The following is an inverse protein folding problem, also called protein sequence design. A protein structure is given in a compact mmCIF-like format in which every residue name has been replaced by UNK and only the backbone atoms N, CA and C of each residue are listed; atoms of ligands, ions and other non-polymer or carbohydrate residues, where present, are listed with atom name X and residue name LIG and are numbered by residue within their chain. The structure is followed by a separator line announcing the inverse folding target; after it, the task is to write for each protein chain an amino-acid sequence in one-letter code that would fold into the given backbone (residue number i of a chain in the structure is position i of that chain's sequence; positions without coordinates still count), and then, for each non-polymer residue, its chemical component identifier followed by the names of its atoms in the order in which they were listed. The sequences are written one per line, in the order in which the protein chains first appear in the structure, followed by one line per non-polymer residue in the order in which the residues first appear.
data_IF_981772555350
#
_entry.id   IF_981772555350
#
_cell.length_a   1.000
_cell.length_b   1.000
_cell.length_c   1.000
_cell.angle_alpha   90.00
_cell.angle_beta   90.00
_cell.angle_gamma   90.00
#
_symmetry.space_group_name_H-M   'P 1'
#
loop_
_entity.id
_entity.type
_entity.pdbx_description
1 polymer ?
#
# COMPACT_ATOMS: atom_id res chain seq x y z
N UNK A 1 -9.98 -12.08 -19.25
CA UNK A 1 -10.24 -12.14 -18.01
C UNK A 1 -11.61 -10.87 -18.14
N UNK A 2 -12.08 -10.89 -17.39
CA UNK A 2 -13.35 -9.50 -16.94
C UNK A 2 -13.06 -9.04 -15.67
N UNK A 3 -13.60 -7.65 -16.19
CA UNK A 3 -12.85 -6.76 -14.73
C UNK A 3 -14.35 -5.96 -15.24
N UNK A 4 -14.81 -5.45 -13.99
CA UNK A 4 -15.15 -4.32 -13.82
C UNK A 4 -14.55 -3.20 -12.73
N UNK A 5 -15.00 -2.13 -13.43
CA UNK A 5 -13.91 -0.60 -12.94
C UNK A 5 -14.80 -0.25 -11.28
N UNK A 6 -14.02 -0.69 -9.98
CA UNK A 6 -14.25 -0.14 -9.04
C UNK A 6 -14.26 1.26 -8.54
N UNK A 7 -13.73 2.19 -9.45
CA UNK A 7 -13.85 3.72 -9.47
C UNK A 7 -13.40 4.30 -10.72
N UNK A 8 -13.13 5.42 -11.31
CA UNK A 8 -13.45 6.30 -12.22
C UNK A 8 -11.76 6.11 -12.63
N UNK A 9 -10.92 6.17 -11.56
CA UNK A 9 -9.64 6.80 -11.69
C UNK A 9 -8.35 5.19 -11.77
N UNK A 10 -9.30 4.22 -11.10
CA UNK A 10 -8.04 2.59 -10.78
C UNK A 10 -9.24 1.86 -10.04
N UNK A 11 -8.78 0.57 -9.84
CA UNK A 11 -9.24 -0.15 -9.45
C UNK A 11 -10.16 -1.33 -9.93
N UNK A 12 -10.09 -2.67 -10.13
CA UNK A 12 -10.85 -3.11 -10.84
C UNK A 12 -11.15 -4.60 -10.21
N UNK A 13 -12.42 -5.05 -10.13
CA UNK A 13 -12.85 -6.03 -9.70
C UNK A 13 -12.82 -7.37 -10.86
N UNK A 14 -12.31 -8.24 -10.35
CA UNK A 14 -12.05 -9.27 -11.65
C UNK A 14 -13.65 -10.06 -10.89
N UNK A 15 -14.36 -10.43 -11.90
CA UNK A 15 -15.41 -11.39 -12.40
C UNK A 15 -15.25 -12.84 -12.38
N UNK A 16 -14.59 -13.15 -13.31
CA UNK A 16 -13.93 -14.48 -13.58
C UNK A 16 -13.05 -15.61 -13.23
N UNK A 17 -12.43 -15.14 -12.08
CA UNK A 17 -11.48 -15.83 -11.51
C UNK A 17 -12.20 -16.70 -9.82
N UNK A 18 -11.23 -17.83 -10.60
CA UNK A 18 -11.94 -18.87 -9.04
C UNK A 18 -10.52 -19.08 -8.08
N UNK A 19 -10.18 -17.92 -7.00
CA UNK A 19 -8.90 -18.11 -6.33
C UNK A 19 -8.69 -19.55 -5.82
N UNK A 20 -9.55 -20.55 -5.40
CA UNK A 20 -9.64 -21.45 -4.79
C UNK A 20 -9.12 -22.61 -6.04
N UNK A 21 -9.10 -22.82 -7.21
CA UNK A 21 -8.73 -23.54 -8.28
C UNK A 21 -7.63 -23.56 -8.74
N UNK A 22 -7.39 -24.73 -9.65
CA UNK A 22 -5.82 -24.48 -10.27
C UNK A 22 -5.95 -23.30 -11.03
N UNK A 23 -4.65 -22.74 -11.10
CA UNK A 23 -4.64 -21.70 -12.26
C UNK A 23 -3.56 -21.56 -13.05
N UNK A 24 -4.04 -21.61 -14.48
CA UNK A 24 -2.96 -21.43 -15.88
C UNK A 24 -2.00 -20.47 -15.32
N UNK A 25 -0.63 -20.71 -16.32
CA UNK A 25 0.13 -19.67 -16.35
C UNK A 25 -0.63 -18.13 -17.26
N UNK A 26 -1.40 -18.40 -17.97
CA UNK A 26 -1.81 -17.69 -18.87
C UNK A 26 -3.01 -16.37 -18.13
N UNK A 27 -3.70 -17.33 -16.89
CA UNK A 27 -4.32 -16.60 -15.88
C UNK A 27 -3.71 -15.48 -15.21
N UNK A 28 -2.45 -16.51 -14.78
CA UNK A 28 -1.79 -15.50 -13.77
C UNK A 28 -0.85 -14.00 -14.61
N UNK A 29 -0.47 -14.26 -15.57
CA UNK A 29 -0.31 -13.30 -16.64
C UNK A 29 -1.08 -12.12 -16.96
N UNK A 30 -2.42 -12.38 -17.50
CA UNK A 30 -3.78 -11.46 -17.19
C UNK A 30 -3.81 -10.91 -15.34
N UNK A 31 -3.86 -11.26 -14.68
CA UNK A 31 -3.73 -10.92 -13.30
C UNK A 31 -2.80 -9.74 -13.37
N UNK A 32 -1.64 -10.14 -13.76
CA UNK A 32 -0.30 -9.09 -13.16
C UNK A 32 -0.53 -8.10 -14.45
N UNK A 33 -1.06 -7.94 -15.89
CA UNK A 33 -1.25 -7.21 -16.55
C UNK A 33 -2.45 -6.22 -15.81
N UNK A 34 -3.55 -6.86 -15.71
CA UNK A 34 -4.86 -6.10 -14.77
C UNK A 34 -3.92 -5.67 -13.73
N UNK A 35 -3.23 -5.88 -12.74
CA UNK A 35 -2.88 -5.17 -11.67
C UNK A 35 -2.03 -4.08 -11.79
N UNK A 36 -1.32 -4.10 -13.61
CA UNK A 36 -0.63 -3.08 -13.74
C UNK A 36 -1.54 -1.78 -14.29
N UNK A 37 -2.79 -2.19 -15.15
CA UNK A 37 -3.83 -1.62 -15.39
C UNK A 37 -4.37 -0.84 -14.41
N UNK A 38 -4.53 -1.80 -13.71
CA UNK A 38 -5.69 -0.75 -12.75
C UNK A 38 -5.35 -0.32 -11.54
N UNK A 39 -4.37 -1.21 -11.18
CA UNK A 39 -3.30 -0.35 -9.45
C UNK A 39 -3.97 -1.17 -8.60
N UNK A 40 -5.27 -1.76 -8.77
CA UNK A 40 -5.91 -2.63 -7.38
C UNK A 40 -7.15 -3.55 -7.89
N UNK A 41 -6.81 -4.51 -7.80
CA UNK A 41 -7.86 -6.16 -7.85
C UNK A 41 -8.23 -6.26 -6.74
N UNK A 42 -9.94 -6.47 -7.01
CA UNK A 42 -11.14 -6.90 -5.91
C UNK A 42 -11.46 -8.21 -6.69
N UNK A 43 -11.16 -9.26 -5.54
CA UNK A 43 -11.75 -10.86 -5.93
C UNK A 43 -12.91 -11.01 -5.02
N UNK A 44 -13.37 -11.12 -5.15
CA UNK A 44 -15.11 -11.46 -4.30
C UNK A 44 -14.68 -13.08 -3.75
N UNK A 45 -15.29 -13.48 -2.87
CA UNK A 45 -15.05 -14.49 -2.44
C UNK A 45 -16.05 -15.23 -1.26
N UNK A 46 -16.64 -16.29 -1.63
CA UNK A 46 -17.82 -17.32 -0.65
C UNK A 46 -16.83 -18.17 0.17
N UNK A 47 -15.64 -17.81 0.29
CA UNK A 47 -15.08 -18.94 1.24
C UNK A 47 -13.52 -18.49 1.78
N UNK A 48 -12.84 -18.91 2.71
CA UNK A 48 -12.01 -18.98 3.20
C UNK A 48 -10.92 -19.29 2.45
N UNK A 49 -9.79 -18.46 1.70
CA UNK A 49 -8.65 -18.63 0.96
C UNK A 49 -7.61 -19.75 2.23
N UNK A 50 -7.30 -20.91 2.32
CA UNK A 50 -6.32 -21.12 2.96
C UNK A 50 -4.61 -19.91 2.60
N UNK A 51 -3.95 -19.99 4.12
CA UNK A 51 -3.17 -19.43 4.13
C UNK A 51 -1.94 -19.64 3.11
N UNK A 52 -1.39 -21.06 2.83
CA UNK A 52 -0.56 -21.50 1.52
C UNK A 52 -1.21 -21.26 0.60
N UNK A 53 -2.30 -20.72 0.17
CA UNK A 53 -2.95 -20.50 -1.32
C UNK A 53 -2.59 -19.06 -1.77
N UNK A 54 -2.63 -18.55 -0.39
CA UNK A 54 -2.89 -16.97 -0.75
C UNK A 54 -1.25 -16.65 -0.76
N UNK A 55 -0.32 -17.15 0.18
CA UNK A 55 1.21 -17.16 -0.25
C UNK A 55 1.46 -17.40 -2.08
N UNK A 56 1.00 -18.65 -2.31
CA UNK A 56 1.00 -18.71 -3.64
C UNK A 56 0.35 -18.05 -4.47
N UNK A 57 -0.72 -17.27 -4.33
CA UNK A 57 -1.20 -16.12 -5.19
C UNK A 57 -0.59 -14.95 -5.11
N UNK A 58 0.07 -14.45 -3.61
CA UNK A 58 1.32 -13.04 -3.67
C UNK A 58 2.39 -13.93 -4.54
N UNK A 59 3.06 -14.71 -4.50
CA UNK A 59 4.16 -15.31 -5.14
C UNK A 59 3.66 -15.09 -6.45
N UNK A 60 2.81 -14.97 -6.91
CA UNK A 60 2.60 -14.70 -9.11
C UNK A 60 3.05 -13.17 -9.35
N UNK A 61 2.83 -12.43 -8.16
CA UNK A 61 3.62 -10.60 -8.33
C UNK A 61 5.15 -10.77 -7.92
N UNK A 62 5.46 -11.45 -7.44
CA UNK A 62 7.27 -11.43 -7.16
C UNK A 62 7.50 -12.38 -5.70
N UNK A 63 8.59 -12.17 -5.39
CA UNK A 63 9.70 -12.12 -4.25
C UNK A 63 8.82 -12.03 -3.38
N UNK A 64 8.16 -12.77 -2.27
CA UNK A 64 7.78 -12.62 -0.94
C UNK A 64 8.25 -12.42 -0.14
N UNK A 65 7.95 -10.69 0.96
CA UNK A 65 8.79 -10.92 1.98
C UNK A 65 8.25 -11.72 3.07
N UNK A 66 9.03 -12.26 3.65
CA UNK A 66 9.37 -13.09 4.82
C UNK A 66 9.61 -12.93 6.28
N UNK A 67 9.20 -13.07 6.80
CA UNK A 67 9.86 -12.78 8.88
C UNK A 67 10.18 -13.76 9.24
N UNK A 68 10.99 -14.21 9.66
CA UNK A 68 11.68 -15.47 9.81
C UNK A 68 11.17 -16.69 9.45
N UNK A 69 11.05 -16.74 8.07
CA UNK A 69 10.75 -17.93 7.30
C UNK A 69 9.03 -17.95 6.59
N UNK A 70 8.22 -16.98 7.78
CA UNK A 70 6.96 -16.86 7.79
C UNK A 70 6.42 -16.33 6.51
N UNK A 71 5.64 -16.54 5.54
CA UNK A 71 5.69 -15.25 4.53
C UNK A 71 3.90 -14.80 4.57
N UNK A 72 3.53 -15.02 5.24
CA UNK A 72 2.08 -14.01 5.80
C UNK A 72 1.55 -13.75 7.26
N UNK A 73 1.02 -12.61 7.21
CA UNK A 73 0.76 -12.45 8.89
C UNK A 73 -0.90 -12.29 8.73
N UNK A 74 -1.16 -12.03 10.26
CA UNK A 74 -2.45 -11.46 10.65
C UNK A 74 -2.47 -10.13 11.12
N UNK A 75 -3.00 -9.04 10.25
CA UNK A 75 -3.81 -8.13 11.52
C UNK A 75 -5.20 -8.01 12.32
N UNK A 76 -4.82 -8.68 13.03
CA UNK A 76 -6.05 -8.34 14.11
C UNK A 76 -6.12 -7.14 14.92
N UNK A 77 -6.94 -7.02 14.56
CA UNK A 77 -7.83 -5.20 15.81
C UNK A 77 -8.96 -5.69 16.26
N UNK A 78 -9.16 -6.95 17.01
CA UNK A 78 -10.46 -6.80 18.01
C UNK A 78 -9.97 -6.15 18.83
N UNK A 79 -8.98 -5.93 19.73
CA UNK A 79 -9.20 -4.85 20.66
C UNK A 79 -9.11 -3.19 20.22
N UNK A 80 -9.36 -3.00 19.35
CA UNK A 80 -8.85 -1.50 18.20
C UNK A 80 -9.70 -1.87 17.22
N UNK A 81 -10.58 -2.17 16.67
CA UNK A 81 -11.49 -2.10 15.89
C UNK A 81 -12.50 -0.65 15.56
N UNK A 82 -12.65 0.07 14.73
CA UNK A 82 -12.69 1.44 14.58
C UNK A 82 -12.12 2.31 15.07
N UNK A 83 -11.11 2.14 16.27
CA UNK A 83 -10.53 3.26 17.32
C UNK A 83 -9.48 3.46 16.49
N UNK A 84 -8.05 3.06 15.74
CA UNK A 84 -6.95 3.74 15.12
C UNK A 84 -7.42 4.05 13.42
N UNK A 85 -7.26 5.13 14.03
CA UNK A 85 -6.84 5.94 12.36
C UNK A 85 -5.57 5.40 11.76
N UNK A 86 -5.47 5.42 10.38
CA UNK A 86 -3.84 5.46 10.06
C UNK A 86 -4.32 6.22 8.91
N UNK A 87 -3.18 7.20 8.47
CA UNK A 87 -3.43 7.88 7.48
C UNK A 87 -3.14 7.73 5.97
N UNK A 88 -3.48 8.05 4.97
CA UNK A 88 -2.51 7.53 4.00
C UNK A 88 -1.58 7.33 3.62
N UNK A 89 -0.51 5.83 3.39
CA UNK A 89 0.64 5.06 3.01
C UNK A 89 0.87 4.61 2.25
N UNK A 90 1.91 4.37 1.72
CA UNK A 90 2.72 3.33 1.06
C UNK A 90 3.38 2.24 1.92
N UNK A 91 3.17 1.07 2.45
CA UNK A 91 3.68 0.69 3.34
C UNK A 91 5.62 0.27 3.22
N UNK A 92 6.65 0.86 4.20
CA UNK A 92 7.86 0.99 4.12
C UNK A 92 8.15 1.97 3.08
N UNK A 93 7.27 3.28 2.67
CA UNK A 93 7.90 4.22 2.13
C UNK A 93 8.82 5.14 2.57
N UNK A 94 9.35 4.63 3.68
CA UNK A 94 10.02 4.84 4.72
C UNK A 94 11.86 4.28 4.48
N UNK A 95 11.24 3.10 3.65
CA UNK A 95 13.02 2.56 3.29
C UNK A 95 13.15 2.57 2.21
N UNK A 96 14.80 2.40 1.58
CA UNK A 96 15.25 1.92 0.51
C UNK A 96 14.73 1.33 -0.66
N UNK A 97 13.64 0.18 0.13
CA UNK A 97 12.88 -0.99 -0.61
C UNK A 97 11.31 -1.19 -0.44
N UNK A 98 10.74 -0.39 -0.22
CA UNK A 98 9.21 0.12 0.25
C UNK A 98 9.00 -1.67 -0.92
N UNK A 99 7.34 -1.82 0.20
CA UNK A 99 6.73 -3.20 -0.45
C UNK A 99 5.82 -2.65 -1.92
N UNK A 100 6.21 -4.25 -2.97
CA UNK A 100 5.92 -3.49 -4.04
C UNK A 100 4.13 -4.02 -4.45
N UNK A 101 4.13 -5.18 -3.93
CA UNK A 101 2.30 -5.67 -3.56
C UNK A 101 1.87 -5.93 -2.20
N UNK A 102 0.82 -5.76 -2.08
CA UNK A 102 0.41 -6.24 -0.74
C UNK A 102 -1.04 -6.77 -1.43
N UNK A 103 -1.30 -7.77 -0.39
CA UNK A 103 -2.73 -8.83 -0.63
C UNK A 103 -3.08 -8.99 0.77
N UNK A 104 -4.45 -8.69 0.77
CA UNK A 104 -5.28 -9.01 1.71
C UNK A 104 -6.54 -9.32 1.42
N UNK A 105 -6.99 -10.64 2.69
CA UNK A 105 -8.18 -11.40 2.91
C UNK A 105 -8.68 -11.33 3.61
N UNK A 106 -9.93 -10.56 4.03
CA UNK A 106 -10.40 -10.72 5.03
C UNK A 106 -11.16 -11.82 5.12
N UNK A 107 -10.48 -12.64 6.79
CA UNK A 107 -11.15 -13.22 7.55
C UNK A 107 -12.51 -13.29 8.53
N UNK A 108 -12.10 -12.23 9.18
CA UNK A 108 -13.10 -11.26 10.10
C UNK A 108 -13.82 -10.22 9.73
N UNK A 109 -14.91 -9.38 9.77
CA UNK A 109 -15.51 -8.50 9.43
C UNK A 109 -16.47 -7.78 10.63
N UNK A 110 -16.22 -6.99 11.51
CA UNK A 110 -17.43 -6.51 12.18
C UNK A 110 -18.50 -6.16 11.68
N UNK A 111 -20.20 -6.76 12.69
CA UNK A 111 -20.89 -6.31 12.30
C UNK A 111 -21.58 -4.85 11.42
N UNK A 112 -20.94 -3.86 12.00
CA UNK A 112 -20.88 -2.52 11.78
C UNK A 112 -20.23 -2.20 10.19
N UNK A 113 -19.93 -2.90 9.93
CA UNK A 113 -18.72 -2.30 8.81
C UNK A 113 -16.99 -2.26 9.05
N UNK A 114 -16.35 -2.59 8.31
CA UNK A 114 -14.88 -1.87 8.18
C UNK A 114 -14.51 -1.01 6.86
N UNK A 115 -13.53 -0.61 6.82
CA UNK A 115 -13.30 -0.20 5.49
C UNK A 115 -11.74 0.00 5.19
N UNK A 116 -11.30 -0.14 4.00
CA UNK A 116 -10.03 0.70 3.07
C UNK A 116 -10.27 1.35 2.67
N UNK A 117 -9.53 2.97 2.61
CA UNK A 117 -9.90 3.56 1.55
C UNK A 117 -8.54 3.54 0.67
N UNK A 118 -8.12 4.16 -0.21
CA UNK A 118 -7.31 3.76 -1.31
C UNK A 118 -7.33 5.15 -2.02
N UNK A 119 -6.06 5.73 -2.83
CA UNK A 119 -6.12 6.07 -4.28
C UNK A 119 -4.47 6.08 -4.86
N UNK A 120 -4.49 6.58 -6.24
CA UNK A 120 -3.84 6.17 -7.14
C UNK A 120 -2.61 7.40 -6.68
N UNK A 121 -1.68 7.05 -7.33
CA UNK A 121 -0.45 8.26 -7.51
C UNK A 121 -0.39 8.58 -8.62
N UNK A 122 -0.20 7.05 -9.66
CA UNK A 122 -0.69 7.83 -10.92
C UNK A 122 -1.92 8.81 -11.59
N UNK A 123 -2.77 8.22 -11.07
CA UNK A 123 -3.80 9.23 -11.34
C UNK A 123 -3.71 10.40 -10.63
N UNK A 124 -3.18 10.72 -9.66
CA UNK A 124 -2.82 11.81 -8.75
C UNK A 124 -2.27 12.86 -9.59
N UNK A 125 -0.78 11.97 -9.97
CA UNK A 125 0.35 12.99 -11.44
C UNK A 125 0.11 13.12 -12.32
N UNK A 126 -1.13 12.30 -12.78
CA UNK A 126 -1.18 12.94 -14.48
C UNK A 126 -2.55 14.01 -14.30
N UNK A 127 -3.07 13.91 -13.28
CA UNK A 127 -3.87 15.29 -12.76
C UNK A 127 -3.51 16.72 -12.53
N UNK A 128 -2.39 16.59 -11.98
CA UNK A 128 -1.38 18.05 -12.13
C UNK A 128 -1.39 18.79 -13.21
N UNK A 129 -1.35 20.05 -12.91
CA UNK A 129 -0.92 20.82 -14.20
C UNK A 129 0.91 20.63 -14.37
N UNK A 130 0.87 20.94 -16.03
CA UNK A 130 2.26 20.66 -16.54
C UNK A 130 3.45 21.34 -15.83
N UNK A 131 3.07 22.26 -15.58
CA UNK A 131 3.99 23.50 -14.39
C UNK A 131 4.43 22.84 -13.18
N UNK A 132 3.33 22.50 -12.42
CA UNK A 132 3.90 22.09 -11.42
C UNK A 132 4.10 20.19 -11.39
N UNK A 133 3.85 19.14 -12.80
CA UNK A 133 4.50 18.19 -12.61
C UNK A 133 6.19 18.60 -13.26
N UNK A 134 6.32 19.66 -14.18
CA UNK A 134 7.89 19.99 -14.45
C UNK A 134 8.73 20.09 -12.65
N UNK A 135 8.09 20.97 -12.17
CA UNK A 135 8.80 21.54 -10.51
C UNK A 135 8.97 20.52 -10.16
N UNK A 136 8.05 19.21 -9.89
CA UNK A 136 7.79 18.18 -8.39
C UNK A 136 8.89 17.29 -8.98
N UNK A 137 8.92 17.00 -10.48
CA UNK A 137 10.06 15.90 -11.40
C UNK A 137 11.18 16.41 -10.66
N UNK A 138 11.58 17.22 -10.04
CA UNK A 138 13.33 17.71 -9.78
C UNK A 138 13.40 17.81 -8.33
N UNK A 139 11.92 16.87 -7.09
CA UNK A 139 12.60 17.15 -6.08
C UNK A 139 12.25 16.17 -5.06
N UNK A 140 12.92 16.02 -4.07
CA UNK A 140 13.33 14.98 -3.35
C UNK A 140 12.50 14.73 -2.09
N UNK A 141 11.49 13.87 -1.71
CA UNK A 141 10.82 13.64 -0.53
C UNK A 141 11.48 12.96 0.29
N UNK A 142 11.72 13.25 1.44
CA UNK A 142 12.56 12.76 3.10
C UNK A 142 11.30 12.02 3.37
N UNK A 143 11.09 10.66 3.25
CA UNK A 143 10.16 9.98 4.09
C UNK A 143 10.79 9.56 5.81
N UNK A 144 10.44 9.34 6.85
CA UNK A 144 10.02 8.92 8.23
C UNK A 144 9.32 8.06 8.74
N UNK A 145 10.22 7.45 9.38
CA UNK A 145 9.06 6.56 10.52
C UNK A 145 9.14 6.55 11.93
N UNK A 146 8.93 7.46 12.65
CA UNK A 146 9.50 7.26 14.03
C UNK A 146 8.62 6.68 15.25
N UNK A 147 7.39 6.64 14.73
CA UNK A 147 6.28 7.09 16.04
C UNK A 147 6.57 5.57 17.03
N UNK A 148 7.56 4.41 16.93
CA UNK A 148 7.42 3.38 17.88
C UNK A 148 9.12 2.81 17.79
N UNK A 149 9.79 3.93 18.22
CA UNK A 149 11.43 3.58 17.84
C UNK A 149 11.36 3.03 19.37
N UNK A 150 12.06 1.30 19.36
CA UNK A 150 12.48 0.26 20.03
C UNK A 150 13.58 0.10 19.78
N UNK A 151 14.15 -0.76 20.76
CA UNK A 151 15.45 -1.38 20.17
C UNK A 151 14.69 -2.80 19.27
N UNK A 152 13.94 -3.45 18.88
CA UNK A 152 13.75 -4.03 17.63
C UNK A 152 12.77 -2.92 16.37
N UNK A 153 12.25 -1.89 16.71
CA UNK A 153 11.96 -1.24 15.34
C UNK A 153 12.67 0.41 15.58
N UNK A 154 13.94 0.26 14.95
CA UNK A 154 14.34 1.03 14.49
C UNK A 154 13.94 2.66 13.62
N UNK A 155 14.41 3.47 14.12
CA UNK A 155 14.46 4.89 13.05
C UNK A 155 14.59 4.79 11.95
N UNK A 156 13.56 4.94 10.88
CA UNK A 156 13.78 4.79 9.66
C UNK A 156 13.81 5.96 8.88
N UNK A 157 14.47 6.48 7.63
CA UNK A 157 14.24 7.16 6.41
C UNK A 157 15.15 7.03 5.56
N UNK A 158 14.14 7.37 4.83
CA UNK A 158 14.49 7.43 3.04
C UNK A 158 14.11 8.30 2.33
N UNK A 159 14.94 8.76 1.41
CA UNK A 159 14.81 9.57 0.34
C UNK A 159 14.41 8.86 -1.34
N UNK A 160 13.24 9.66 -1.39
CA UNK A 160 12.72 9.27 -2.38
C UNK A 160 12.19 10.68 -3.55
N UNK A 161 12.31 10.22 -5.29
CA UNK A 161 12.01 11.27 -5.64
C UNK A 161 10.39 11.48 -5.57
N UNK A 162 9.85 12.77 -5.49
CA UNK A 162 8.20 13.18 -5.65
C UNK A 162 8.04 12.38 -6.22
N UNK A 163 8.42 12.78 -8.16
CA UNK A 163 8.04 12.00 -9.72
C UNK A 163 8.71 10.98 -9.55
N UNK A 164 8.08 9.63 -8.22
CA UNK A 164 8.59 8.30 -8.88
C UNK A 164 8.28 7.92 -9.95
N UNK A 165 9.53 6.81 -11.05
CA UNK A 165 9.03 5.66 -12.16
C UNK A 165 8.83 4.67 -11.75
N UNK A 166 7.27 4.50 -11.96
CA UNK A 166 6.66 2.84 -11.28
C UNK A 166 8.44 1.79 -12.44
N UNK A 167 8.88 1.02 -11.52
CA UNK A 167 9.79 -0.03 -11.71
C UNK A 167 9.56 -1.14 -12.43
N UNK A 168 8.11 -1.45 -12.94
CA UNK A 168 7.96 -2.65 -13.88
C UNK A 168 6.60 -1.79 -15.09
N UNK A 169 5.98 -0.96 -15.32
CA UNK A 169 4.97 -0.06 -16.14
C UNK A 169 6.12 1.24 -16.37
N UNK A 170 7.15 1.78 -16.08
CA UNK A 170 7.57 2.81 -16.48
C UNK A 170 6.67 4.66 -15.82
N UNK A 171 5.75 4.06 -15.63
CA UNK A 171 4.69 4.95 -15.19
C UNK A 171 4.70 6.21 -14.17
N UNK A 172 4.95 7.35 -14.69
CA UNK A 172 5.02 8.56 -13.32
C UNK A 172 4.25 8.35 -12.48
N UNK A 173 4.82 8.25 -10.97
CA UNK A 173 3.60 8.27 -9.82
C UNK A 173 3.60 9.61 -8.87
N UNK A 174 3.05 10.14 -8.14
CA UNK A 174 3.15 10.96 -7.26
C UNK A 174 3.19 10.59 -5.82
N UNK A 175 4.52 9.98 -5.79
CA UNK A 175 4.76 9.60 -4.33
C UNK A 175 5.51 10.24 -3.04
N UNK A 176 4.04 10.83 -2.71
CA UNK A 176 3.74 11.49 -1.38
C UNK A 176 2.76 11.03 -0.55
N UNK A 177 3.21 10.25 0.36
CA UNK A 177 2.30 9.74 1.63
C UNK A 177 2.13 10.66 2.72
N UNK A 178 0.71 11.25 3.19
CA UNK A 178 0.79 11.74 4.41
C UNK A 178 1.39 11.56 5.95
N UNK A 179 1.45 10.24 5.85
CA UNK A 179 1.41 9.38 7.50
C UNK A 179 3.28 9.60 7.71
N UNK A 180 4.07 8.94 6.34
CA UNK A 180 5.94 8.93 6.20
C UNK A 180 6.38 10.38 6.13
N UNK A 181 5.65 11.09 5.00
CA UNK A 181 6.26 12.65 4.26
C UNK A 181 6.71 13.55 5.46
N UNK A 182 7.96 14.02 5.28
CA UNK A 182 8.49 14.71 6.87
C UNK A 182 9.22 15.61 5.77
N UNK A 183 9.79 16.25 4.80
CA UNK A 183 9.97 17.06 4.04
C UNK A 183 10.88 16.84 2.75
N UNK A 184 10.11 18.09 1.76
CA UNK A 184 10.65 18.31 0.17
C UNK A 184 12.05 18.92 0.81
N UNK A 185 13.30 18.01 -0.05
CA UNK A 185 14.98 18.60 0.65
C UNK A 185 15.32 19.94 0.11
N UNK A 186 14.93 20.15 -1.17
CA UNK A 186 15.03 20.80 -2.15
C UNK A 186 14.33 22.66 -1.63
N UNK A 187 13.60 22.31 -1.14
CA UNK A 187 13.02 23.71 -0.70
C UNK A 187 12.99 24.02 1.17
N UNK A 188 12.97 25.02 1.44
CA UNK A 188 12.63 25.87 2.56
C UNK A 188 11.71 24.59 3.40
N UNK A 189 11.63 24.70 4.71
CA UNK A 189 10.72 24.39 5.75
C UNK A 189 9.33 24.51 5.50
N UNK A 190 9.16 25.98 5.74
CA UNK A 190 7.58 26.12 5.23
C UNK A 190 7.22 26.58 3.99
N UNK A 191 7.99 26.48 2.86
CA UNK A 191 7.69 25.67 1.38
C UNK A 191 7.14 24.34 1.59
N UNK A 192 8.14 23.69 1.85
CA UNK A 192 7.87 22.19 1.79
C UNK A 192 6.51 21.67 2.62
N UNK A 193 6.60 22.66 3.81
CA UNK A 193 5.24 21.74 4.70
C UNK A 193 4.05 22.69 3.69
N UNK A 194 3.59 23.47 2.84
CA UNK A 194 2.29 24.35 2.20
C UNK A 194 2.92 23.50 0.71
N UNK A 195 3.66 22.90 0.34
CA UNK A 195 3.65 22.34 -1.46
C UNK A 195 3.07 20.69 -0.59
N UNK A 196 3.45 20.22 0.46
CA UNK A 196 3.22 18.98 1.16
C UNK A 196 1.73 18.75 1.21
N UNK A 197 1.02 19.67 2.27
CA UNK A 197 -0.41 20.05 2.11
C UNK A 197 -1.43 20.51 1.08
N UNK A 198 -0.47 21.32 -0.01
CA UNK A 198 -1.38 20.93 -0.95
C UNK A 198 -1.44 20.32 -1.96
N UNK A 199 -0.36 19.10 -2.05
CA UNK A 199 -0.01 17.90 -2.68
C UNK A 199 -1.08 16.91 -2.06
N UNK A 200 -1.24 17.08 -0.81
CA UNK A 200 -2.31 15.99 -0.23
C UNK A 200 -4.02 16.65 -0.38
N UNK A 201 -4.23 18.03 -0.46
CA UNK A 201 -5.22 18.06 -0.95
C UNK A 201 -5.93 17.31 -1.99
N UNK A 202 -4.92 17.38 -3.06
CA UNK A 202 -5.55 17.28 -4.47
C UNK A 202 -5.14 15.60 -4.76
N UNK A 203 -4.13 15.12 -3.78
CA UNK A 203 -4.40 13.40 -4.07
C UNK A 203 -5.59 12.72 -2.65
N UNK A 204 -5.87 13.63 -2.17
CA UNK A 204 -6.77 12.91 -0.95
C UNK A 204 -8.15 13.66 -1.44
N UNK A 205 -8.35 14.67 -2.64
CA UNK A 205 -9.76 14.89 -2.52
C UNK A 205 -10.86 14.14 -2.88
N UNK A 206 -12.35 13.88 -2.41
CA UNK A 206 -12.92 13.19 -2.15
C UNK A 206 -13.31 12.09 -3.15
N UNK A 207 -13.39 12.67 -4.77
CA UNK A 207 -13.64 12.25 -5.78
C UNK A 207 -12.20 11.17 -6.21
N UNK A 208 -11.02 11.51 -5.62
CA UNK A 208 -9.97 10.42 -5.75
C UNK A 208 -10.04 8.79 -5.06
N UNK A 209 -11.02 9.12 -4.15
CA UNK A 209 -10.78 8.24 -2.82
C UNK A 209 -11.81 7.31 -3.52
N UNK A 210 -10.74 5.91 -3.24
CA UNK A 210 -12.19 4.68 -3.72
C UNK A 210 -11.89 3.99 -2.24
N UNK A 211 -13.21 4.12 -1.36
CA UNK A 211 -12.95 3.40 -0.08
C UNK A 211 -13.88 1.95 -0.17
N UNK A 212 -13.06 0.96 0.31
CA UNK A 212 -13.50 -0.25 -0.21
C UNK A 212 -13.98 -0.90 1.40
N UNK A 213 -15.76 -1.24 1.11
CA UNK A 213 -16.41 -1.59 2.18
C UNK A 213 -15.80 -3.60 2.46
N UNK A 214 -15.38 -3.79 3.38
CA UNK A 214 -14.56 -5.13 3.21
C UNK A 214 -16.10 -6.21 3.20
N UNK A 215 -16.50 -7.30 3.14
CA UNK A 215 -16.94 -8.43 3.21
C UNK A 215 -16.13 -9.46 3.84
N UNK A 216 -16.82 -10.50 4.23
CA UNK A 216 -16.08 -11.85 4.91
C UNK A 216 -15.58 -12.46 3.35
N UNK A 217 -13.93 -12.75 3.52
CA UNK A 217 -13.26 -13.12 2.44
C UNK A 217 -13.18 -12.52 0.92
N UNK A 218 -13.08 -11.44 0.67
CA UNK A 218 -12.63 -10.30 -0.16
C UNK A 218 -11.55 -10.86 0.07
N UNK A 219 -10.90 -10.98 -1.16
CA UNK A 219 -9.43 -10.41 -1.27
C UNK A 219 -9.21 -9.32 -2.24
N UNK A 220 -8.29 -8.42 -1.61
CA UNK A 220 -7.98 -7.44 -2.51
C UNK A 220 -6.34 -7.14 -2.72
N UNK A 221 -5.47 -7.00 -3.52
CA UNK A 221 -4.48 -6.86 -4.11
C UNK A 221 -4.15 -5.31 -4.67
N UNK A 222 -2.99 -4.89 -4.47
CA UNK A 222 -2.52 -3.87 -5.24
C UNK A 222 -1.01 -3.31 -5.09
N UNK A 223 -0.75 -3.03 -5.71
CA UNK A 223 0.43 -2.34 -6.46
C UNK A 223 0.64 -1.43 -5.47
N UNK A 224 1.77 -1.18 -4.50
CA UNK A 224 1.47 -0.63 -3.06
C UNK A 224 2.42 0.72 -3.24
N UNK A 225 3.30 0.94 -4.81
CA UNK A 225 4.16 2.04 -5.17
C UNK A 225 3.20 2.92 -5.84
N UNK A 226 2.08 2.37 -6.65
CA UNK A 226 0.93 3.08 -7.29
C UNK A 226 -0.29 3.30 -6.61
N UNK A 227 -0.59 3.01 -5.45
CA UNK A 227 -1.63 2.72 -4.56
C UNK A 227 -1.62 3.01 -3.06
N UNK A 228 -1.70 4.14 -2.69
CA UNK A 228 -1.54 4.27 -0.96
C UNK A 228 -2.83 3.96 -0.86
N UNK A 229 -2.73 3.50 0.40
CA UNK A 229 -4.06 3.19 1.35
C UNK A 229 -3.84 3.46 2.83
N UNK A 230 -5.60 3.53 3.16
CA UNK A 230 -5.70 4.39 4.55
C UNK A 230 -6.94 3.43 5.39
N UNK A 231 -6.49 3.82 6.85
CA UNK A 231 -7.82 3.24 7.46
C UNK A 231 -8.61 4.41 7.93
N UNK A 232 -9.03 4.82 7.36
CA UNK A 232 -10.45 5.92 7.83
C UNK A 232 -10.44 5.85 9.34
N UNK A 233 -10.87 7.21 9.80
CA UNK A 233 -11.65 7.33 11.08
C UNK A 233 -12.92 6.59 10.96
N UNK A 234 -13.10 5.87 12.10
CA UNK A 234 -14.96 5.78 12.33
C UNK A 234 -15.53 6.50 13.37
N UNK A 235 -16.71 7.60 13.25
CA UNK A 235 -17.39 8.01 14.33
C UNK A 235 -17.63 7.64 16.09
N UNK A 236 -17.87 6.21 15.66
CA UNK A 236 -18.42 5.43 16.91
C UNK A 236 -17.58 3.84 16.39
N UNK A 237 -16.70 3.63 17.72
CA UNK A 237 -16.39 2.01 17.57
C UNK A 237 -16.83 0.95 17.23
N UNK A 238 -16.59 0.69 16.15
CA UNK A 238 -17.77 -1.22 15.61
C UNK A 238 -17.33 -1.72 16.30
N UNK A 239 -18.04 -2.86 17.52
CA UNK A 239 -18.05 -3.86 18.02
C UNK A 239 -17.69 -4.95 16.77
N UNK A 240 -16.75 -5.45 17.46
CA UNK A 240 -16.08 -7.55 16.54
C UNK A 240 -14.97 -7.18 15.83
N UNK A 241 -14.49 -8.37 16.08
CA UNK A 241 -13.14 -8.23 15.27
C UNK A 241 -12.99 -8.01 13.51
N UNK A 242 -12.06 -7.23 13.67
CA UNK A 242 -11.45 -7.03 12.20
C UNK A 242 -10.14 -7.48 12.06
N UNK A 243 -9.87 -9.03 11.45
CA UNK A 243 -9.15 -9.39 11.06
C UNK A 243 -8.94 -9.97 9.69
N UNK A 244 -7.66 -9.37 9.14
CA UNK A 244 -6.87 -9.35 7.92
C UNK A 244 -5.88 -10.26 7.69
N UNK A 245 -5.51 -11.28 6.78
CA UNK A 245 -4.30 -12.09 6.83
C UNK A 245 -3.84 -11.66 5.06
N UNK A 246 -2.55 -11.00 5.51
CA UNK A 246 -1.87 -10.47 4.62
C UNK A 246 -1.02 -11.11 4.46
N UNK A 247 -0.40 -11.09 2.96
CA UNK A 247 1.01 -11.65 2.02
C UNK A 247 1.19 -9.97 1.65
N UNK A 248 2.76 -9.78 1.19
CA UNK A 248 3.97 -9.03 0.62
C UNK A 248 4.77 -9.32 0.07
N UNK A 249 4.79 -8.70 -1.02
CA UNK A 249 5.85 -8.91 -2.00
C UNK A 249 6.84 -7.71 -1.93
N UNK A 250 8.34 -8.33 -1.80
CA UNK A 250 9.67 -7.42 -1.72
C UNK A 250 10.28 -8.34 -1.72
N UNK A 251 11.50 -7.85 -2.11
CA UNK A 251 12.95 -8.97 -2.27
C UNK A 251 13.56 -8.59 -1.41
N UNK A 252 13.40 -7.89 -0.37
CA UNK A 252 14.44 -7.49 1.54
C UNK A 252 13.04 -8.61 2.30
N UNK A 253 13.62 -8.98 3.09
CA UNK A 253 13.41 -9.92 4.00
C UNK A 253 12.74 -8.84 5.13
N UNK A 254 11.90 -8.37 6.43
CA UNK A 254 11.71 -8.19 7.55
C UNK A 254 13.02 -7.41 8.16
N UNK A 255 13.98 -8.95 8.33
CA UNK A 255 14.68 -9.03 9.24
C UNK A 255 15.72 -7.81 8.39
N UNK A 256 16.62 -8.24 7.12
CA UNK A 256 16.92 -7.38 6.02
C UNK A 256 17.07 -6.25 6.18
N UNK A 257 15.59 -5.47 5.96
CA UNK A 257 15.43 -4.18 6.38
C UNK A 257 15.66 -3.53 7.40
N UNK A 258 15.43 -4.19 8.20
CA UNK A 258 15.46 -4.04 10.05
C UNK A 258 17.14 -3.90 10.65
N UNK A 259 17.65 -4.78 10.03
CA UNK A 259 19.14 -4.77 10.11
C UNK A 259 19.95 -3.41 9.19
N UNK A 260 19.45 -3.15 8.19
CA UNK A 260 19.82 -1.88 6.84
C UNK A 260 19.45 -0.63 8.17
N UNK A 261 18.52 -0.39 8.44
CA UNK A 261 18.37 0.98 9.32
C UNK A 261 19.05 0.84 10.75
N UNK A 262 19.73 -0.10 11.24
CA UNK A 262 20.26 0.01 12.81
C UNK A 262 21.69 0.48 11.85
N UNK A 263 22.01 -0.51 11.01
CA UNK A 263 23.55 -0.20 10.57
C UNK A 263 23.54 1.46 10.03
N UNK A 264 22.40 2.34 9.27
CA UNK A 264 22.25 3.45 9.61
C UNK A 264 22.57 4.99 10.81
N UNK A 265 21.68 4.14 11.74
CA UNK A 265 22.12 4.90 12.96
C UNK A 265 23.21 4.88 13.72
N UNK A 266 23.79 3.28 13.49
CA UNK A 266 24.69 3.35 14.21
C UNK A 266 26.23 2.56 13.10
N UNK A 267 27.16 3.50 11.97
CA UNK A 267 27.90 2.91 11.55
C UNK A 267 28.96 2.40 11.75
N UNK A 268 29.40 2.14 13.44
CA UNK A 268 30.51 1.43 13.93
C UNK A 268 29.72 0.10 14.22
N UNK A 269 28.78 -0.33 14.16
CA UNK A 269 27.48 -1.76 14.79
C UNK A 269 28.21 -2.42 13.65
N UNK A 270 28.80 -3.60 14.04
CA UNK A 270 28.97 -4.53 12.89
C UNK A 270 27.73 -4.96 12.20
#
# INVERSE_FOLDING_TARGET
MKIRPLHSAFGGEVLDFDVGGETSPSAIGDLRDALDDYGLLLVRQDRRIAPDRHVEIGGWFGPLMANNGVKWSVLDNAEAAGAIHLPFHSDFSYTTTPIKVISLQALAVPAGGSATAYVSNAHAWRTLDADLQARLAKLTLRHRHSSQITDQWPEFIADHPVRLEHPRTGAPLLYVTEHHAHRILELEPAESDRMLAALWAHIYAPENVYSHPWRPYDLVIWDNLAVQHARPAVAEPVAGPRILQRVAVNETSLPEILARARRLQDPARP
#
